data_IF_362361098506
#
_entry.id   IF_362361098506
#
_cell.length_a   1.000
_cell.length_b   1.000
_cell.length_c   1.000
_cell.angle_alpha   90.00
_cell.angle_beta   90.00
_cell.angle_gamma   90.00
#
_symmetry.space_group_name_H-M   'P 1'
#
loop_
_entity.id
_entity.type
_entity.pdbx_description
1 polymer ?
#
# COMPACT_ATOMS: atom_id res chain seq x y z
N UNK A 1 -18.09 19.33 -27.90
CA UNK A 1 -18.05 18.00 -27.65
C UNK A 1 -18.49 17.16 -26.45
N UNK A 2 -19.56 16.96 -26.21
CA UNK A 2 -19.48 15.93 -24.65
C UNK A 2 -18.66 15.11 -24.38
N UNK A 3 -17.34 15.47 -23.61
CA UNK A 3 -16.46 15.15 -23.39
C UNK A 3 -16.99 13.35 -22.72
N UNK A 4 -16.82 12.37 -23.52
CA UNK A 4 -17.73 10.69 -22.95
C UNK A 4 -16.81 10.79 -21.74
N UNK A 5 -17.43 10.68 -20.45
CA UNK A 5 -17.23 10.17 -19.38
C UNK A 5 -16.22 8.90 -19.01
N UNK A 6 -14.65 8.81 -18.68
CA UNK A 6 -14.74 7.48 -18.89
C UNK A 6 -14.76 6.54 -18.06
N UNK A 7 -14.50 5.40 -18.64
CA UNK A 7 -14.74 3.98 -18.43
C UNK A 7 -14.08 3.54 -17.35
N UNK A 8 -14.57 3.39 -15.71
CA UNK A 8 -13.87 2.87 -14.99
C UNK A 8 -13.73 1.19 -14.50
N UNK A 9 -12.55 0.32 -14.44
CA UNK A 9 -12.32 -1.18 -14.24
C UNK A 9 -12.40 -1.39 -13.16
N UNK A 10 -13.39 -1.69 -12.05
CA UNK A 10 -13.45 -1.90 -10.70
C UNK A 10 -12.99 -3.57 -10.77
N UNK A 11 -11.82 -3.49 -9.99
CA UNK A 11 -11.26 -5.06 -10.03
C UNK A 11 -11.59 -5.53 -8.66
N UNK A 12 -12.33 -6.46 -8.47
CA UNK A 12 -12.28 -7.26 -7.35
C UNK A 12 -11.89 -8.91 -7.14
N UNK A 13 -10.52 -8.93 -6.56
CA UNK A 13 -10.27 -10.55 -6.36
C UNK A 13 -11.02 -11.22 -5.36
N UNK A 14 -11.60 -12.38 -5.20
CA UNK A 14 -12.54 -12.98 -4.43
C UNK A 14 -11.76 -14.70 -3.72
N UNK A 15 -11.29 -14.67 -3.10
CA UNK A 15 -11.00 -15.92 -2.57
C UNK A 15 -11.73 -16.03 -1.08
N UNK A 16 -12.42 -17.48 -1.15
CA UNK A 16 -13.27 -17.66 0.23
C UNK A 16 -13.59 -16.22 1.28
N UNK A 17 -14.63 -15.69 0.33
CA UNK A 17 -15.06 -14.59 0.52
C UNK A 17 -16.81 -14.24 0.47
N UNK A 18 -17.04 -15.53 0.75
CA UNK A 18 -18.88 -15.70 1.18
C UNK A 18 -19.61 -15.30 2.06
N UNK A 19 -18.85 -14.60 2.88
CA UNK A 19 -19.39 -14.09 3.86
C UNK A 19 -19.59 -12.08 3.51
N UNK A 20 -18.72 -11.52 2.77
CA UNK A 20 -18.83 -10.48 2.90
C UNK A 20 -19.10 -9.85 1.29
N UNK A 21 -18.97 -10.41 0.43
CA UNK A 21 -18.76 -10.42 -1.47
C UNK A 21 -20.32 -9.89 -1.64
N UNK A 22 -21.30 -10.46 -1.24
CA UNK A 22 -22.78 -9.84 -2.04
C UNK A 22 -22.59 -8.22 -1.21
N UNK A 23 -22.72 -8.15 0.16
CA UNK A 23 -22.64 -6.31 -0.11
C UNK A 23 -22.04 -5.99 -0.44
N UNK A 24 -20.48 -6.38 -0.78
CA UNK A 24 -19.57 -5.81 -1.63
C UNK A 24 -20.16 -5.62 -2.96
N UNK A 25 -20.61 -6.67 -3.54
CA UNK A 25 -20.85 -6.03 -5.19
C UNK A 25 -22.35 -5.33 -4.81
N UNK A 26 -23.34 -5.11 -4.33
CA UNK A 26 -24.24 -4.42 -3.70
C UNK A 26 -23.45 -3.06 -3.65
N UNK A 27 -22.89 -2.70 -3.07
CA UNK A 27 -21.99 -1.39 -2.90
C UNK A 27 -21.50 -0.61 -4.08
N UNK A 28 -20.99 -2.07 -4.88
CA UNK A 28 -20.62 -1.14 -6.79
C UNK A 28 -21.90 -1.32 -7.33
N UNK A 29 -22.67 -2.06 -7.41
CA UNK A 29 -24.12 -2.15 -7.82
C UNK A 29 -24.60 -0.23 -7.74
N UNK A 30 -24.41 -0.14 -6.37
CA UNK A 30 -25.40 1.15 -6.25
C UNK A 30 -24.43 2.82 -6.53
N UNK A 31 -23.59 2.52 -7.49
CA UNK A 31 -22.52 3.28 -7.36
C UNK A 31 -23.39 4.14 -8.51
N UNK A 32 -23.03 5.98 -8.01
CA UNK A 32 -23.95 6.86 -8.60
C UNK A 32 -22.80 7.18 -9.96
N UNK A 33 -21.88 6.74 -10.12
CA UNK A 33 -20.89 6.99 -11.68
C UNK A 33 -21.32 5.78 -12.63
N UNK A 34 -21.78 6.52 -13.81
CA UNK A 34 -22.68 5.47 -14.68
C UNK A 34 -21.97 4.29 -15.49
N UNK A 35 -21.12 4.69 -15.74
CA UNK A 35 -19.38 4.42 -16.63
C UNK A 35 -18.79 3.74 -15.67
N UNK A 36 -18.86 2.37 -15.30
CA UNK A 36 -18.20 1.41 -14.79
C UNK A 36 -18.37 -0.35 -15.28
N UNK A 37 -17.42 -0.76 -15.39
CA UNK A 37 -17.24 -2.26 -15.89
C UNK A 37 -16.29 -2.70 -14.21
N UNK A 38 -17.58 -4.09 -13.83
CA UNK A 38 -16.69 -4.27 -12.68
C UNK A 38 -16.15 -6.00 -12.95
N UNK A 39 -14.86 -6.27 -13.18
CA UNK A 39 -14.08 -7.76 -12.97
C UNK A 39 -13.66 -8.27 -11.93
N UNK A 40 -14.82 -9.30 -11.82
CA UNK A 40 -14.64 -10.23 -10.46
C UNK A 40 -14.15 -11.65 -10.58
N UNK A 41 -12.88 -11.92 -9.49
CA UNK A 41 -11.85 -12.98 -10.02
C UNK A 41 -12.00 -13.62 -8.89
N UNK A 42 -12.85 -14.74 -9.19
CA UNK A 42 -12.84 -15.82 -8.06
C UNK A 42 -11.11 -16.88 -8.31
N UNK A 43 -10.30 -17.12 -6.91
CA UNK A 43 -9.15 -17.14 -7.36
C UNK A 43 -9.20 -18.37 -6.55
N UNK A 44 -10.04 -19.65 -6.94
CA UNK A 44 -9.95 -20.49 -6.46
C UNK A 44 -10.66 -21.06 -4.91
N UNK A 45 -12.11 -20.10 -4.67
CA UNK A 45 -12.68 -20.11 -3.51
C UNK A 45 -12.82 -21.55 -3.12
N UNK A 46 -13.28 -22.22 -2.42
CA UNK A 46 -13.82 -23.53 -1.71
C UNK A 46 -14.98 -23.41 -0.79
N UNK A 47 -15.66 -22.39 -1.02
CA UNK A 47 -16.22 -21.91 0.15
C UNK A 47 -17.56 -21.48 -1.19
N UNK A 48 -18.69 -20.92 -1.03
CA UNK A 48 -20.05 -20.68 -1.99
C UNK A 48 -19.46 -19.14 -2.21
N UNK A 49 -18.55 -18.58 -2.53
CA UNK A 49 -18.10 -17.21 -3.14
C UNK A 49 -18.31 -17.20 -4.04
N UNK A 50 -18.68 -18.57 -5.43
CA UNK A 50 -18.19 -18.35 -6.77
C UNK A 50 -19.95 -18.44 -6.79
N UNK A 51 -20.73 -19.03 -5.98
CA UNK A 51 -22.19 -18.89 -6.36
C UNK A 51 -22.90 -18.08 -5.65
N UNK A 52 -22.46 -17.48 -5.38
CA UNK A 52 -23.24 -15.86 -4.79
C UNK A 52 -22.45 -14.68 -5.75
N UNK A 53 -20.98 -14.90 -6.42
CA UNK A 53 -20.87 -13.67 -7.21
C UNK A 53 -21.51 -14.31 -8.78
N UNK A 54 -21.69 -15.38 -9.10
CA UNK A 54 -22.47 -16.03 -10.32
C UNK A 54 -23.76 -15.83 -10.33
N UNK A 55 -24.61 -15.45 -9.16
CA UNK A 55 -26.10 -15.13 -9.10
C UNK A 55 -26.08 -13.78 -8.74
N UNK A 56 -25.46 -12.93 -8.57
CA UNK A 56 -25.69 -11.83 -8.87
C UNK A 56 -25.51 -11.37 -10.34
N UNK A 57 -26.69 -10.80 -10.71
CA UNK A 57 -26.98 -10.17 -12.21
C UNK A 57 -26.69 -8.47 -12.14
N UNK A 58 -26.09 -8.76 -13.03
CA UNK A 58 -25.70 -7.19 -13.30
C UNK A 58 -24.75 -7.48 -14.80
N UNK A 59 -25.27 -6.77 -15.54
CA UNK A 59 -24.80 -6.83 -16.98
C UNK A 59 -23.34 -6.23 -17.47
N UNK A 60 -22.99 -5.41 -16.28
CA UNK A 60 -21.43 -4.38 -15.94
C UNK A 60 -20.62 -5.22 -15.20
N UNK A 61 -20.91 -6.65 -15.07
CA UNK A 61 -20.15 -7.70 -13.97
C UNK A 61 -19.47 -8.96 -14.98
N UNK A 62 -18.44 -8.61 -14.87
CA UNK A 62 -17.49 -9.60 -15.99
C UNK A 62 -17.11 -10.81 -14.72
N UNK A 63 -16.91 -11.89 -14.92
CA UNK A 63 -16.62 -12.53 -13.57
C UNK A 63 -15.95 -13.64 -13.96
N UNK A 64 -14.80 -14.00 -13.53
CA UNK A 64 -13.60 -14.66 -14.28
C UNK A 64 -13.25 -16.22 -13.29
N UNK A 65 -12.83 -17.18 -13.19
CA UNK A 65 -12.31 -17.71 -12.24
C UNK A 65 -11.24 -18.51 -12.96
N UNK A 66 -9.98 -18.73 -11.68
CA UNK A 66 -8.97 -19.50 -12.06
C UNK A 66 -8.53 -20.39 -10.66
N UNK A 67 -7.36 -21.15 -10.61
CA UNK A 67 -7.02 -22.03 -9.82
C UNK A 67 -6.42 -20.85 -8.91
N UNK A 68 -6.41 -21.05 -7.66
CA UNK A 68 -5.57 -20.00 -6.61
C UNK A 68 -4.52 -20.15 -7.03
N UNK A 69 -3.72 -18.86 -7.34
CA UNK A 69 -2.66 -18.26 -7.86
C UNK A 69 -2.09 -17.19 -6.53
N UNK A 70 -3.00 -16.77 -5.92
CA UNK A 70 -2.88 -15.62 -4.58
C UNK A 70 -3.25 -14.29 -4.63
N UNK A 71 -3.32 -13.54 -4.45
CA UNK A 71 -4.20 -11.42 -4.40
C UNK A 71 -2.86 -11.24 -5.33
N UNK A 72 -1.87 -10.76 -5.87
CA UNK A 72 -1.05 -10.43 -6.63
C UNK A 72 -1.45 -10.77 -8.01
N UNK A 73 -1.38 -12.18 -8.31
CA UNK A 73 -1.51 -12.24 -9.34
C UNK A 73 -3.02 -12.41 -9.90
N UNK A 74 -3.85 -12.38 -9.19
CA UNK A 74 -5.74 -12.32 -9.02
C UNK A 74 -5.82 -10.71 -9.81
N UNK A 75 -5.02 -10.03 -8.89
CA UNK A 75 -5.36 -8.38 -9.22
C UNK A 75 -4.45 -7.71 -10.74
N UNK A 76 -2.96 -8.77 -11.06
CA UNK A 76 -2.49 -8.82 -12.10
C UNK A 76 -3.57 -9.69 -13.74
N UNK A 77 -3.99 -10.66 -13.21
CA UNK A 77 -5.03 -10.89 -13.98
C UNK A 77 -6.79 -10.17 -14.32
N UNK A 78 -6.56 -9.00 -13.35
CA UNK A 78 -7.64 -8.51 -13.84
C UNK A 78 -7.21 -6.83 -14.50
N UNK A 79 -6.15 -6.80 -14.19
CA UNK A 79 -5.55 -5.59 -14.98
C UNK A 79 -5.32 -5.93 -16.45
N UNK A 80 -5.05 -7.04 -17.25
CA UNK A 80 -5.22 -7.46 -17.99
C UNK A 80 -6.60 -8.12 -18.87
N UNK A 81 -8.04 -8.26 -18.53
CA UNK A 81 -9.09 -7.83 -18.62
C UNK A 81 -9.47 -6.12 -18.38
N UNK A 82 -8.83 -5.56 -18.52
CA UNK A 82 -9.59 -3.79 -17.46
C UNK A 82 -9.72 -3.52 -18.92
N UNK A 83 -10.69 -2.61 -19.35
CA UNK A 83 -11.13 -2.14 -20.49
C UNK A 83 -11.14 -0.77 -20.24
N UNK A 84 -11.41 -0.29 -19.23
CA UNK A 84 -11.65 1.21 -18.94
C UNK A 84 -10.43 1.70 -18.94
N UNK A 85 -10.75 3.44 -19.13
CA UNK A 85 -9.77 4.41 -18.96
C UNK A 85 -9.16 4.67 -17.63
N UNK A 86 -9.67 3.92 -16.48
CA UNK A 86 -8.99 4.42 -15.15
C UNK A 86 -8.89 2.57 -14.29
N UNK A 87 -8.20 2.11 -13.68
CA UNK A 87 -8.26 0.92 -12.52
C UNK A 87 -8.82 1.65 -11.36
N UNK A 88 -9.73 0.65 -10.94
CA UNK A 88 -9.92 0.77 -9.67
C UNK A 88 -9.71 -0.24 -8.55
N UNK A 89 -9.20 -0.99 -7.48
CA UNK A 89 -8.85 -2.25 -6.77
C UNK A 89 -10.00 -1.92 -5.31
N UNK A 90 -11.05 -2.95 -5.48
CA UNK A 90 -11.44 -3.44 -4.15
C UNK A 90 -11.66 -4.73 -3.82
N UNK A 91 -11.16 -4.47 -2.44
CA UNK A 91 -11.30 -5.67 -1.81
C UNK A 91 -12.61 -6.71 -1.66
N UNK A 92 -12.77 -8.13 -1.53
CA UNK A 92 -13.95 -8.40 -1.79
C UNK A 92 -14.68 -8.46 0.19
N UNK A 93 -13.94 -7.91 0.56
CA UNK A 93 -14.16 -7.91 2.35
C UNK A 93 -14.64 -6.33 2.66
N UNK A 94 -14.66 -5.59 1.92
CA UNK A 94 -14.11 -3.80 2.10
C UNK A 94 -15.73 -3.29 1.33
N UNK A 95 -15.82 -1.93 1.75
CA UNK A 95 -17.14 -1.28 1.24
C UNK A 95 -16.95 -0.08 0.20
N UNK A 96 -17.68 0.45 -0.78
CA UNK A 96 -17.54 1.69 -1.65
C UNK A 96 -18.86 2.40 -1.11
N UNK A 97 -18.11 3.56 -0.60
CA UNK A 97 -19.42 4.51 -0.32
C UNK A 97 -20.01 5.28 -1.90
N UNK A 98 -21.46 5.17 -1.82
CA UNK A 98 -22.20 5.26 -3.06
C UNK A 98 -21.72 6.48 -4.09
N UNK A 99 -20.90 6.99 -3.93
CA UNK A 99 -20.35 8.55 -4.67
C UNK A 99 -18.97 8.23 -5.47
N UNK A 100 -18.19 6.62 -4.32
CA UNK A 100 -17.25 6.89 -4.62
C UNK A 100 -16.04 7.01 -5.80
N UNK A 101 -17.05 6.54 -6.66
CA UNK A 101 -16.13 6.62 -8.07
C UNK A 101 -16.40 7.80 -8.82
N UNK A 102 -17.27 8.61 -8.37
CA UNK A 102 -18.07 9.96 -8.72
C UNK A 102 -16.85 10.77 -8.30
N UNK A 103 -16.77 10.90 -7.22
CA UNK A 103 -16.04 11.71 -6.26
C UNK A 103 -14.15 11.41 -6.58
N UNK A 104 -14.17 10.48 -7.23
CA UNK A 104 -12.89 10.41 -7.88
C UNK A 104 -12.57 10.74 -9.22
N UNK A 105 -13.55 10.77 -10.10
CA UNK A 105 -13.22 11.02 -11.51
C UNK A 105 -13.64 12.61 -11.47
N UNK A 106 -14.76 13.10 -10.89
CA UNK A 106 -15.54 14.91 -10.53
C UNK A 106 -13.81 15.77 -11.10
N UNK A 107 -13.32 15.68 -10.30
CA UNK A 107 -12.11 16.37 -10.28
C UNK A 107 -10.55 16.09 -11.48
N UNK A 108 -10.55 15.21 -12.69
CA UNK A 108 -9.88 14.82 -13.39
C UNK A 108 -9.98 15.81 -14.26
N UNK A 109 -9.03 16.58 -14.72
CA UNK A 109 -8.43 17.42 -15.85
C UNK A 109 -7.59 16.44 -17.16
N UNK A 110 -7.41 15.26 -16.86
CA UNK A 110 -6.72 15.04 -18.34
C UNK A 110 -5.59 14.30 -18.49
N UNK A 111 -4.42 15.37 -16.90
CA UNK A 111 -3.21 15.26 -16.32
C UNK A 111 -2.93 14.15 -15.28
N UNK A 112 -4.01 13.60 -14.41
CA UNK A 112 -3.96 12.75 -13.45
C UNK A 112 -3.11 11.79 -14.00
N UNK A 113 -2.23 10.65 -13.42
CA UNK A 113 -1.72 9.65 -13.27
C UNK A 113 -2.62 8.86 -12.40
N UNK A 114 -2.77 9.48 -11.44
CA UNK A 114 -3.66 8.76 -10.19
C UNK A 114 -4.51 9.48 -9.47
N UNK A 115 -5.17 9.23 -8.76
CA UNK A 115 -6.34 10.30 -8.07
C UNK A 115 -6.53 9.28 -6.64
N UNK A 116 -6.06 10.14 -5.74
CA UNK A 116 -6.33 9.35 -4.56
C UNK A 116 -7.43 9.84 -3.31
N UNK A 117 -8.56 9.35 -2.89
CA UNK A 117 -9.37 9.63 -2.12
C UNK A 117 -8.94 9.39 -0.50
N UNK A 118 -9.97 9.30 0.51
CA UNK A 118 -9.64 9.36 1.85
C UNK A 118 -10.52 7.82 2.33
N UNK A 119 -9.44 6.83 3.27
CA UNK A 119 -10.19 5.84 3.45
C UNK A 119 -10.74 6.03 4.86
N UNK A 120 -11.85 5.51 5.19
CA UNK A 120 -12.09 5.48 6.76
C UNK A 120 -12.20 3.53 7.15
N UNK A 121 -11.98 3.80 8.28
CA UNK A 121 -11.75 2.32 9.10
C UNK A 121 -13.37 1.66 9.28
N UNK A 122 -13.78 1.05 8.65
CA UNK A 122 -15.34 0.72 9.00
C UNK A 122 -15.46 -0.79 9.92
N UNK A 123 -16.59 -0.72 10.89
CA UNK A 123 -16.94 -1.98 11.26
C UNK A 123 -18.11 -2.65 10.26
N UNK A 124 -17.57 -3.94 9.92
CA UNK A 124 -19.01 -4.38 9.40
C UNK A 124 -19.92 -4.71 10.51
N UNK A 125 -19.56 -5.41 11.14
CA UNK A 125 -20.41 -5.60 12.45
C UNK A 125 -21.89 -4.75 12.97
N UNK A 126 -21.30 -3.26 13.17
CA UNK A 126 -21.94 -2.23 13.58
C UNK A 126 -22.29 -1.36 12.27
N UNK A 127 -21.97 -1.20 11.16
CA UNK A 127 -21.78 -0.68 10.25
C UNK A 127 -21.78 1.10 10.47
N UNK A 128 -20.41 1.20 10.50
CA UNK A 128 -20.02 2.42 11.27
C UNK A 128 -18.46 2.61 11.03
N UNK A 129 -18.37 3.68 10.35
CA UNK A 129 -16.98 4.65 10.64
C UNK A 129 -16.56 4.59 11.92
N UNK A 130 -15.40 3.99 12.14
CA UNK A 130 -14.50 3.28 13.49
C UNK A 130 -13.26 5.00 13.63
N UNK A 131 -12.83 4.92 12.42
CA UNK A 131 -11.41 6.23 12.63
C UNK A 131 -11.88 6.30 10.97
N UNK A 132 -10.52 7.26 10.56
CA UNK A 132 -9.13 7.31 9.46
C UNK A 132 -8.21 7.09 8.94
N UNK A 133 -7.80 6.60 8.37
CA UNK A 133 -6.19 5.65 7.46
C UNK A 133 -5.80 7.47 7.33
N UNK A 134 -4.18 7.23 7.79
CA UNK A 134 -4.07 8.51 7.25
C UNK A 134 -3.73 9.15 6.04
N UNK A 135 -4.48 10.38 5.95
CA UNK A 135 -4.73 11.09 4.02
C UNK A 135 -4.19 12.35 4.44
N UNK A 136 -4.26 12.97 3.66
CA UNK A 136 -4.00 14.85 3.80
C UNK A 136 -5.50 15.35 3.80
N UNK A 137 -5.59 15.90 4.62
CA UNK A 137 -6.80 16.97 4.94
C UNK A 137 -7.56 17.62 3.85
N UNK A 138 -6.43 18.44 2.71
CA UNK A 138 -7.16 18.83 1.65
C UNK A 138 -6.93 18.65 0.47
N UNK A 139 -8.12 19.38 -0.99
CA UNK A 139 -7.42 18.64 -1.96
C UNK A 139 -6.42 19.05 -2.02
N UNK A 140 -5.00 18.69 -2.89
CA UNK A 140 -3.87 18.85 -3.55
C UNK A 140 -3.34 18.23 -4.75
N UNK A 141 -3.04 19.01 -5.33
CA UNK A 141 -2.38 18.42 -6.85
C UNK A 141 -1.01 18.26 -6.97
N UNK A 142 0.29 17.10 -7.00
CA UNK A 142 1.17 17.20 -7.34
C UNK A 142 2.21 16.77 -8.59
N UNK A 143 2.97 17.66 -8.99
CA UNK A 143 3.39 17.59 -10.19
C UNK A 143 5.25 17.27 -10.22
N UNK A 144 5.47 16.06 -10.35
CA UNK A 144 7.02 15.64 -10.95
C UNK A 144 7.74 16.47 -11.82
N UNK A 145 7.52 17.66 -11.96
CA UNK A 145 8.57 18.69 -12.96
C UNK A 145 9.69 19.31 -12.56
N UNK A 146 9.30 19.64 -10.57
CA UNK A 146 10.65 19.82 -10.28
C UNK A 146 10.34 19.66 -8.45
N UNK A 147 10.62 18.20 -8.39
CA UNK A 147 10.07 18.02 -6.90
C UNK A 147 9.37 16.34 -7.17
N UNK A 148 10.16 15.50 -6.85
CA UNK A 148 10.05 14.36 -6.45
C UNK A 148 8.21 14.16 -5.42
N UNK A 149 7.74 13.46 -6.23
CA UNK A 149 6.05 13.01 -5.62
C UNK A 149 6.31 12.30 -4.29
N UNK A 150 6.72 11.19 -4.55
CA UNK A 150 7.39 10.75 -3.27
C UNK A 150 8.15 11.47 -2.20
N UNK A 151 7.56 11.91 -1.32
CA UNK A 151 8.02 12.31 -0.03
C UNK A 151 7.81 12.30 1.38
N UNK A 152 8.64 12.36 2.20
CA UNK A 152 8.59 12.04 3.68
C UNK A 152 7.46 12.30 4.13
N UNK A 153 6.43 13.52 3.74
CA UNK A 153 5.04 13.57 3.84
C UNK A 153 4.34 12.62 3.46
N UNK A 154 4.68 12.18 2.39
CA UNK A 154 3.76 11.08 1.45
C UNK A 154 3.95 9.72 2.09
N UNK A 155 5.09 9.59 2.81
CA UNK A 155 5.41 8.20 3.21
C UNK A 155 4.51 8.26 4.87
N UNK A 156 4.59 9.32 5.35
CA UNK A 156 4.03 9.53 6.76
C UNK A 156 2.65 9.69 6.81
N UNK A 157 1.92 9.90 5.78
CA UNK A 157 0.22 10.49 5.70
C UNK A 157 -0.27 9.83 4.65
N UNK A 158 -0.03 8.54 3.67
CA UNK A 158 -0.98 7.64 3.00
C UNK A 158 -0.36 6.41 3.77
N UNK A 159 -1.51 5.27 3.39
CA UNK A 159 -1.79 4.38 3.24
C UNK A 159 -1.00 3.34 2.12
N UNK A 160 -0.07 2.83 2.36
CA UNK A 160 0.38 1.77 1.26
C UNK A 160 -0.52 0.89 0.52
N UNK A 161 -1.64 1.21 0.78
CA UNK A 161 -2.59 0.01 0.21
C UNK A 161 -2.99 0.08 -1.80
N UNK A 162 -3.23 -0.80 -2.27
CA UNK A 162 -3.51 -0.85 -3.35
C UNK A 162 -5.07 0.08 -3.69
N UNK A 163 -5.99 -0.18 -2.80
CA UNK A 163 -7.00 0.08 -2.96
C UNK A 163 -7.38 1.58 -2.81
N UNK A 164 -8.54 2.30 -2.88
CA UNK A 164 -8.59 3.45 -2.39
C UNK A 164 -7.58 4.38 -3.70
N UNK A 165 -7.91 4.58 -4.57
CA UNK A 165 -7.28 4.87 -5.81
C UNK A 165 -7.38 4.58 -7.37
N UNK A 166 -8.01 5.70 -7.87
CA UNK A 166 -7.66 5.34 -9.11
C UNK A 166 -6.39 5.89 -10.18
N UNK A 167 -6.17 4.80 -11.01
CA UNK A 167 -5.24 4.27 -11.78
C UNK A 167 -5.65 4.72 -13.15
N UNK A 168 -4.82 5.61 -13.72
CA UNK A 168 -4.87 6.03 -14.91
C UNK A 168 -4.47 4.39 -15.82
N UNK A 169 -5.47 4.03 -16.33
CA UNK A 169 -4.93 2.54 -17.60
C UNK A 169 -3.56 2.65 -18.06
N UNK A 170 -3.53 3.30 -19.16
CA UNK A 170 -2.48 3.92 -20.33
C UNK A 170 -1.14 4.06 -18.86
N UNK A 171 -1.27 4.85 -18.06
CA UNK A 171 -0.05 4.84 -17.15
C UNK A 171 0.23 3.34 -16.72
N UNK A 172 -0.34 2.53 -16.26
CA UNK A 172 0.17 1.62 -16.40
C UNK A 172 0.97 0.74 -16.80
N UNK A 173 0.29 0.61 -17.89
CA UNK A 173 0.57 0.15 -19.36
C UNK A 173 2.02 0.19 -19.67
N UNK A 174 2.20 1.56 -19.94
CA UNK A 174 3.74 2.54 -20.28
C UNK A 174 4.25 2.40 -19.01
N UNK A 175 4.34 2.12 -18.15
CA UNK A 175 5.45 2.13 -16.81
C UNK A 175 5.28 0.75 -16.85
N UNK A 176 4.76 0.06 -17.41
CA UNK A 176 4.74 -1.72 -16.84
C UNK A 176 4.41 -2.52 -15.70
N UNK A 177 3.70 -1.39 -14.81
CA UNK A 177 3.29 -1.54 -13.56
C UNK A 177 2.48 -3.34 -13.43
N UNK A 178 3.09 -3.99 -12.30
CA UNK A 178 2.32 -5.18 -11.77
C UNK A 178 2.42 -5.72 -10.67
N UNK A 179 1.80 -6.27 -9.82
CA UNK A 179 1.84 -6.38 -8.65
C UNK A 179 2.76 -7.61 -8.32
N UNK A 180 3.97 -7.64 -7.93
CA UNK A 180 4.66 -8.62 -7.68
C UNK A 180 4.21 -9.95 -6.89
N UNK A 181 4.61 -11.11 -7.44
CA UNK A 181 3.51 -12.02 -7.39
C UNK A 181 4.66 -13.10 -6.72
N UNK A 182 3.61 -14.08 -5.64
CA UNK A 182 4.29 -14.88 -4.59
C UNK A 182 4.72 -14.41 -2.83
N UNK A 183 4.22 -12.62 -2.85
CA UNK A 183 4.99 -12.26 -1.48
C UNK A 183 3.47 -11.57 -1.02
N UNK A 184 3.55 -11.82 0.51
CA UNK A 184 2.60 -10.75 1.27
C UNK A 184 3.36 -9.64 1.10
N UNK A 185 2.56 -8.06 1.31
CA UNK A 185 2.62 -6.94 1.36
C UNK A 185 3.35 -5.83 0.25
N UNK A 186 2.63 -6.94 -1.19
CA UNK A 186 2.47 -6.84 -2.56
C UNK A 186 2.26 -5.05 -2.55
N UNK A 187 1.32 -4.47 -1.58
CA UNK A 187 0.64 -2.97 -1.69
C UNK A 187 1.67 -2.11 -1.25
N UNK A 188 2.69 -2.59 -1.15
CA UNK A 188 4.29 -1.53 -0.57
C UNK A 188 5.17 -1.06 -1.39
N UNK A 189 5.17 -2.61 -2.43
CA UNK A 189 5.76 -2.17 -3.66
C UNK A 189 4.86 -1.60 -4.27
N UNK A 190 3.91 -1.94 -4.94
CA UNK A 190 2.64 -1.28 -5.76
C UNK A 190 2.72 0.31 -5.53
N UNK A 191 2.59 0.54 -4.36
CA UNK A 191 2.53 1.71 -3.69
C UNK A 191 3.77 2.95 -4.30
N UNK A 192 4.75 2.07 -3.68
CA UNK A 192 5.96 3.19 -3.98
C UNK A 192 6.16 2.99 -5.61
N UNK A 193 5.66 2.02 -6.21
CA UNK A 193 6.54 2.11 -7.73
C UNK A 193 5.23 3.04 -8.19
N UNK A 194 3.78 3.17 -7.93
CA UNK A 194 3.01 4.43 -8.21
C UNK A 194 3.33 5.10 -8.44
N UNK A 195 3.45 5.39 -6.99
CA UNK A 195 3.88 6.94 -6.54
C UNK A 195 4.78 7.02 -7.28
N UNK A 196 6.62 6.80 -7.10
CA UNK A 196 7.71 7.06 -7.54
C UNK A 196 7.99 7.30 -9.26
N UNK A 197 6.72 6.80 -9.80
CA UNK A 197 6.30 7.02 -11.34
C UNK A 197 5.43 7.79 -11.95
N UNK A 198 4.58 8.34 -11.27
CA UNK A 198 3.19 9.19 -11.63
C UNK A 198 4.53 10.24 -11.78
N UNK A 199 3.35 11.04 -12.86
CA UNK A 199 3.77 11.99 -13.20
C UNK A 199 3.21 13.33 -12.43
N UNK A 200 1.44 12.84 -12.51
CA UNK A 200 0.86 14.05 -11.67
C UNK A 200 -0.35 12.94 -11.03
N UNK A 201 -0.30 13.68 -9.66
CA UNK A 201 -1.33 12.76 -8.63
C UNK A 201 -2.04 13.61 -7.91
N UNK A 202 -3.09 13.64 -8.17
CA UNK A 202 -4.71 14.38 -7.45
C UNK A 202 -4.67 13.85 -6.03
N UNK A 203 -5.02 14.07 -4.76
CA UNK A 203 -5.22 13.74 -3.80
C UNK A 203 -6.34 14.32 -3.52
N UNK A 204 -8.19 14.02 -2.89
CA UNK A 204 -9.25 14.60 -2.38
C UNK A 204 -9.40 14.35 -1.00
N UNK A 205 -9.75 15.05 -0.31
CA UNK A 205 -10.60 14.72 0.83
C UNK A 205 -11.74 13.89 1.11
N UNK A 206 -12.63 13.68 0.16
CA UNK A 206 -13.55 13.18 0.16
C UNK A 206 -13.04 11.59 0.38
N UNK A 207 -14.25 10.79 1.24
CA UNK A 207 -13.99 9.52 2.03
C UNK A 207 -14.72 8.95 0.62
N UNK A 208 -13.91 7.83 0.06
CA UNK A 208 -14.17 6.94 -1.35
C UNK A 208 -13.65 5.42 -0.67
N UNK A 209 -13.46 5.08 0.23
CA UNK A 209 -13.24 3.68 0.95
C UNK A 209 -13.55 3.37 1.91
N UNK A 210 -14.41 2.25 2.40
CA UNK A 210 -14.45 1.66 3.77
C UNK A 210 -13.84 0.66 3.85
N UNK A 211 -12.67 0.31 4.18
CA UNK A 211 -11.75 -0.59 4.68
C UNK A 211 -12.07 -1.23 6.12
N UNK A 212 -12.84 -2.45 5.86
CA UNK A 212 -13.40 -3.54 7.08
C UNK A 212 -12.09 -4.21 8.17
N UNK A 213 -12.64 -3.29 9.13
CA UNK A 213 -11.30 -3.62 10.46
C UNK A 213 -11.01 -4.82 11.26
N UNK A 214 -12.93 -5.76 10.99
CA UNK A 214 -13.17 -6.37 12.17
C UNK A 214 -13.37 -7.91 11.42
N UNK A 215 -13.03 -8.25 10.20
CA UNK A 215 -12.83 -9.21 9.14
C UNK A 215 -11.14 -10.43 9.85
N UNK A 216 -11.69 -11.09 11.12
CA UNK A 216 -10.70 -11.85 11.76
C UNK A 216 -9.84 -12.86 10.87
N UNK A 217 -10.20 -13.38 9.50
CA UNK A 217 -9.40 -13.75 8.54
C UNK A 217 -8.11 -12.99 7.90
N UNK A 218 -7.88 -11.55 8.22
CA UNK A 218 -7.20 -10.61 6.99
C UNK A 218 -6.16 -11.22 7.55
N UNK A 219 -5.55 -11.09 6.81
CA UNK A 219 -3.99 -11.40 6.59
C UNK A 219 -2.90 -10.63 7.43
N UNK A 220 -3.13 -9.36 7.14
CA UNK A 220 -2.71 -8.12 8.39
C UNK A 220 -2.38 -8.80 9.39
N UNK A 221 -3.61 -9.42 9.74
CA UNK A 221 -3.09 -9.64 11.43
C UNK A 221 -2.47 -10.81 11.94
N UNK A 222 -1.89 -11.75 11.07
CA UNK A 222 -1.24 -12.52 11.44
C UNK A 222 0.62 -12.24 11.02
N UNK A 223 0.87 -12.17 12.17
CA UNK A 223 2.64 -11.57 12.25
C UNK A 223 2.96 -13.61 12.52
N UNK A 224 4.21 -13.53 10.99
CA UNK A 224 4.90 -15.09 10.85
C UNK A 224 5.67 -14.91 10.15
N UNK A 225 6.47 -16.17 9.69
CA UNK A 225 7.49 -15.82 8.64
C UNK A 225 7.25 -15.12 7.16
N UNK A 226 6.17 -15.67 6.50
CA UNK A 226 5.55 -15.30 5.54
C UNK A 226 5.63 -13.48 5.17
N UNK A 227 4.67 -13.13 6.54
CA UNK A 227 4.57 -11.41 6.42
C UNK A 227 6.26 -10.95 6.38
N UNK A 228 6.82 -11.58 7.34
CA UNK A 228 8.68 -10.63 7.15
C UNK A 228 9.35 -11.17 6.01
N UNK A 229 9.20 -12.40 5.48
CA UNK A 229 9.85 -12.40 4.12
C UNK A 229 9.27 -11.63 2.96
N UNK A 230 7.96 -11.27 3.04
CA UNK A 230 7.22 -10.57 2.39
C UNK A 230 7.59 -9.04 2.51
N UNK A 231 7.82 -8.24 3.44
CA UNK A 231 8.91 -7.27 3.38
C UNK A 231 10.35 -7.08 3.12
N UNK A 232 10.64 -8.49 3.38
CA UNK A 232 12.07 -8.24 3.23
C UNK A 232 11.98 -8.41 1.82
N UNK A 233 11.55 -9.06 0.31
CA UNK A 233 11.48 -9.03 -0.75
C UNK A 233 10.73 -7.38 -1.28
N UNK A 234 9.99 -7.00 -0.61
CA UNK A 234 9.84 -5.56 -0.85
C UNK A 234 11.23 -5.04 -0.85
N UNK A 235 11.82 -4.74 0.22
CA UNK A 235 13.11 -3.63 0.68
C UNK A 235 14.22 -4.08 -0.64
N UNK A 236 14.41 -5.76 -0.44
CA UNK A 236 15.42 -5.81 -1.77
C UNK A 236 15.11 -5.32 -3.12
N UNK A 237 13.88 -5.72 -3.37
CA UNK A 237 13.26 -5.12 -4.81
C UNK A 237 13.67 -3.75 -4.83
N UNK A 238 13.00 -2.74 -4.02
CA UNK A 238 13.40 -1.48 -4.07
C UNK A 238 14.34 -1.17 -3.88
N UNK A 239 15.78 -1.51 -3.20
CA UNK A 239 17.03 -1.63 -3.54
C UNK A 239 17.90 -1.48 -4.64
N UNK A 240 17.45 -3.14 -4.91
CA UNK A 240 18.13 -3.53 -6.52
C UNK A 240 17.94 -2.84 -7.92
N UNK A 241 16.89 -2.50 -7.55
CA UNK A 241 15.51 -2.38 -9.11
C UNK A 241 15.80 -0.27 -9.21
N UNK A 242 15.27 0.27 -8.02
CA UNK A 242 15.58 1.44 -7.82
C UNK A 242 16.54 2.40 -7.32
N UNK A 243 17.41 1.86 -6.07
CA UNK A 243 18.34 2.32 -5.45
C UNK A 243 19.61 2.71 -5.76
N UNK A 244 19.87 1.16 -6.47
CA UNK A 244 21.24 1.28 -7.02
C UNK A 244 21.01 1.66 -8.64
N UNK A 245 19.69 2.73 -9.35
CA UNK A 245 20.40 2.90 -10.37
C UNK A 245 19.90 4.17 -10.18
N UNK A 246 19.22 4.92 -9.08
CA UNK A 246 18.87 6.42 -8.85
C UNK A 246 19.46 6.68 -7.33
N UNK A 247 20.78 6.53 -7.00
CA UNK A 247 21.25 6.62 -5.38
C UNK A 247 21.17 8.04 -5.20
N UNK A 248 21.27 8.98 -5.98
CA UNK A 248 21.51 10.41 -5.45
C UNK A 248 19.55 11.01 -5.26
N UNK A 249 18.61 9.98 -5.12
CA UNK A 249 16.96 10.08 -4.84
C UNK A 249 16.88 9.82 -3.50
N UNK A 250 17.26 10.27 -2.78
CA UNK A 250 17.78 10.11 -0.87
C UNK A 250 16.35 9.75 -0.55
N UNK A 251 15.05 10.15 -1.43
CA UNK A 251 13.50 9.22 -0.73
C UNK A 251 13.55 7.96 -0.64
N UNK A 252 14.23 7.33 -1.43
CA UNK A 252 14.66 6.02 -1.50
C UNK A 252 14.96 5.15 -0.74
N UNK A 253 16.18 5.64 -0.33
CA UNK A 253 16.87 5.43 0.89
C UNK A 253 16.02 5.35 2.44
N UNK A 254 15.48 6.62 2.19
CA UNK A 254 13.72 7.00 3.42
C UNK A 254 12.98 5.97 3.21
N UNK A 255 12.52 5.59 2.08
CA UNK A 255 11.51 4.54 1.94
C UNK A 255 11.74 3.14 2.55
N UNK A 256 12.98 2.99 1.80
CA UNK A 256 13.42 1.73 2.40
C UNK A 256 14.09 1.61 4.11
N UNK A 257 14.05 2.64 4.66
CA UNK A 257 14.43 2.90 6.11
C UNK A 257 13.45 2.86 6.93
N UNK A 258 12.10 3.47 5.74
CA UNK A 258 10.82 2.88 6.75
C UNK A 258 10.18 2.08 6.76
N UNK A 259 10.22 0.84 5.46
CA UNK A 259 9.81 -0.54 5.33
C UNK A 259 11.16 -1.33 6.55
N UNK A 260 12.13 -1.21 6.35
CA UNK A 260 13.06 -1.22 7.65
C UNK A 260 12.57 -1.42 9.08
N UNK A 261 11.84 -0.32 9.44
CA UNK A 261 11.16 0.00 10.75
C UNK A 261 9.80 -0.41 11.04
N UNK A 262 9.19 -0.33 10.32
CA UNK A 262 8.23 -1.64 10.07
C UNK A 262 8.20 -2.49 10.41
N UNK A 263 9.29 -3.16 9.37
CA UNK A 263 9.51 -4.83 9.75
C UNK A 263 10.58 -5.26 11.75
N UNK A 264 10.60 -3.66 11.67
CA UNK A 264 11.64 -4.25 12.95
C UNK A 264 10.61 -3.90 14.33
N UNK A 265 9.65 -2.74 14.16
CA UNK A 265 8.47 -2.84 14.78
C UNK A 265 7.04 -4.38 14.99
N UNK A 266 7.17 -4.75 13.88
CA UNK A 266 6.50 -6.06 14.16
C UNK A 266 7.30 -7.33 14.86
N UNK A 267 8.77 -7.60 15.30
CA UNK A 267 9.55 -8.28 16.35
C UNK A 267 9.21 -8.45 17.61
N UNK A 268 7.63 -7.07 17.28
CA UNK A 268 7.41 -7.01 19.56
C UNK A 268 6.87 -8.49 19.50
N UNK A 269 6.64 -9.23 18.67
CA UNK A 269 5.67 -10.57 18.92
C UNK A 269 6.84 -11.90 18.46
N UNK A 270 8.33 -11.26 18.90
CA UNK A 270 9.77 -12.26 17.75
C UNK A 270 9.10 -13.61 18.43
N UNK A 271 8.32 -14.11 19.26
CA UNK A 271 8.18 -15.62 19.20
C UNK A 271 7.22 -16.23 18.35
N UNK A 272 6.56 -15.48 16.92
CA UNK A 272 6.08 -16.09 16.61
C UNK A 272 6.88 -16.02 14.80
N UNK A 273 8.24 -15.94 15.33
CA UNK A 273 9.13 -15.65 14.36
C UNK A 273 10.28 -16.68 14.21
N UNK A 274 10.83 -18.13 13.32
CA UNK A 274 11.91 -18.62 13.14
C UNK A 274 12.75 -18.11 13.63
N UNK A 275 14.09 -18.84 13.94
CA UNK A 275 15.47 -18.10 14.07
C UNK A 275 15.99 -18.26 12.30
N UNK A 276 15.37 -18.96 11.87
CA UNK A 276 16.27 -19.01 10.14
C UNK A 276 15.56 -17.46 9.34
N UNK A 277 14.08 -17.01 9.38
CA UNK A 277 13.63 -16.02 9.67
C UNK A 277 14.16 -15.04 9.63
N UNK A 278 14.47 -14.52 11.02
CA UNK A 278 15.02 -13.96 11.96
C UNK A 278 17.14 -13.98 11.62
N UNK A 279 17.23 -14.87 10.92
CA UNK A 279 18.36 -14.66 10.46
C UNK A 279 18.31 -14.15 8.86
N UNK A 280 17.82 -14.07 8.34
CA UNK A 280 17.14 -14.10 7.05
C UNK A 280 17.51 -12.55 6.85
N UNK A 281 16.40 -11.93 7.75
CA UNK A 281 16.21 -10.29 7.93
C UNK A 281 17.73 -9.97 8.30
N UNK A 282 18.83 -10.37 9.71
CA UNK A 282 19.65 -9.61 9.52
C UNK A 282 20.66 -9.50 8.63
N UNK A 283 20.42 -10.82 7.76
CA UNK A 283 21.30 -10.76 6.00
C UNK A 283 21.11 -9.74 5.43
N UNK A 284 19.63 -9.39 4.52
CA UNK A 284 18.87 -8.58 3.64
C UNK A 284 19.15 -7.63 4.51
N UNK A 285 19.28 -7.06 5.89
CA UNK A 285 19.36 -5.41 6.11
C UNK A 285 20.62 -5.18 6.08
N UNK A 286 21.98 -6.22 6.12
CA UNK A 286 22.89 -6.21 6.38
C UNK A 286 23.43 -5.79 4.76
N UNK A 287 23.00 -6.43 3.91
CA UNK A 287 23.16 -6.54 2.25
C UNK A 287 22.22 -5.22 1.81
N UNK A 288 21.03 -4.48 2.63
CA UNK A 288 20.16 -3.76 1.99
C UNK A 288 20.70 -2.47 3.10
N UNK A 289 21.68 -1.74 2.54
CA UNK A 289 22.55 -0.65 3.26
C UNK A 289 22.32 0.70 2.53
N UNK A 290 21.30 1.31 2.33
CA UNK A 290 21.32 2.73 0.99
C UNK A 290 22.74 3.72 2.12
N UNK A 291 22.85 4.47 1.48
CA UNK A 291 23.87 5.84 2.47
C UNK A 291 23.03 6.63 2.35
N UNK A 292 23.33 7.56 2.92
CA UNK A 292 22.24 9.01 3.44
C UNK A 292 23.47 10.06 3.61
N UNK A 293 22.88 11.09 3.04
CA UNK A 293 23.78 12.65 2.57
C UNK A 293 24.20 13.05 3.91
N UNK A 294 25.96 12.99 4.19
CA UNK A 294 26.42 13.65 5.61
C UNK A 294 25.97 15.03 5.82
N UNK A 295 25.28 15.60 4.88
CA UNK A 295 25.01 17.20 5.13
C UNK A 295 22.86 17.02 5.68
N UNK A 296 23.32 16.70 6.90
CA UNK A 296 22.28 16.15 7.99
C UNK A 296 21.78 17.97 8.50
N UNK A 297 21.02 18.67 7.83
CA UNK A 297 20.32 19.58 8.73
C UNK A 297 19.73 18.92 10.05
N UNK A 298 20.19 19.48 11.17
CA UNK A 298 20.00 18.81 12.48
C UNK A 298 18.72 19.27 12.90
N UNK A 299 18.29 20.24 11.87
CA UNK A 299 16.34 20.72 12.35
C UNK A 299 16.06 19.81 11.66
N UNK A 300 16.15 18.37 10.42
CA UNK A 300 15.14 17.62 10.22
C UNK A 300 15.04 16.37 11.22
N UNK A 301 14.72 16.22 11.89
CA UNK A 301 14.76 15.66 13.02
C UNK A 301 13.70 13.91 12.78
N UNK A 302 13.04 13.89 11.64
CA UNK A 302 12.28 12.53 10.89
C UNK A 302 13.20 11.75 10.00
N UNK A 303 13.96 13.09 8.96
CA UNK A 303 15.18 12.45 8.47
C UNK A 303 16.50 11.49 9.19
N UNK A 304 16.76 12.21 11.07
CA UNK A 304 17.65 11.51 11.27
C UNK A 304 16.90 10.57 11.93
N UNK A 305 15.78 10.33 11.93
CA UNK A 305 14.96 9.02 12.88
C UNK A 305 15.44 8.03 11.74
N UNK A 306 15.02 7.89 10.36
CA UNK A 306 15.08 6.77 9.42
C UNK A 306 17.03 6.88 9.13
N UNK A 307 17.71 7.28 9.49
CA UNK A 307 18.70 7.01 9.25
C UNK A 307 19.47 6.38 10.52
N UNK A 308 19.07 6.33 11.84
CA UNK A 308 18.76 5.63 13.15
C UNK A 308 18.16 4.41 12.92
N UNK A 309 17.23 4.27 12.44
CA UNK A 309 16.82 2.86 12.12
C UNK A 309 17.60 2.27 11.13
N UNK A 310 18.06 2.94 10.18
CA UNK A 310 18.44 2.29 9.12
C UNK A 310 20.00 1.70 10.24
N UNK A 311 20.80 2.34 10.60
CA UNK A 311 21.70 2.15 11.25
C UNK A 311 21.41 0.72 12.16
N UNK A 312 20.37 0.85 13.21
CA UNK A 312 20.20 -0.04 14.33
C UNK A 312 20.11 -1.40 13.60
N UNK A 313 19.06 -1.76 11.78
CA UNK A 313 18.98 -2.81 11.66
C UNK A 313 20.19 -3.70 10.97
N UNK A 314 21.34 -2.54 11.34
CA UNK A 314 22.16 -3.51 10.38
C UNK A 314 23.01 -4.37 12.08
N UNK A 315 22.53 -4.22 13.10
CA UNK A 315 22.65 -5.18 14.68
C UNK A 315 21.44 -6.58 14.08
N UNK A 316 21.91 -7.46 15.25
CA UNK A 316 21.41 -8.61 15.13
C UNK A 316 19.58 -8.34 15.89
N UNK A 317 19.41 -9.43 15.85
CA UNK A 317 17.31 -9.40 15.58
C UNK A 317 17.62 -9.19 17.28
N UNK A 318 18.35 -9.55 18.15
CA UNK A 318 17.99 -9.12 19.53
C UNK A 318 18.55 -8.26 19.75
N UNK A 319 19.60 -7.92 19.83
CA UNK A 319 20.11 -6.13 19.75
C UNK A 319 19.03 -5.08 19.62
N UNK A 320 18.69 -5.87 18.19
CA UNK A 320 17.79 -4.45 17.63
C UNK A 320 16.22 -4.68 18.58
N UNK A 321 15.77 -5.44 19.37
CA UNK A 321 15.26 -5.59 20.22
C UNK A 321 15.15 -4.93 21.24
N UNK A 322 16.22 -5.27 22.10
CA UNK A 322 16.42 -4.84 22.79
C UNK A 322 16.73 -3.30 22.58
N UNK A 323 17.37 -2.81 21.63
CA UNK A 323 17.38 -1.16 21.83
C UNK A 323 16.08 -0.53 21.23
N UNK A 324 14.83 -1.16 20.11
CA UNK A 324 14.00 -0.16 20.24
C UNK A 324 12.60 -0.96 20.61
N UNK A 325 12.36 -2.06 21.55
CA UNK A 325 11.46 -2.14 22.59
C UNK A 325 11.61 -2.24 23.87
N UNK A 326 13.18 -2.51 24.45
CA UNK A 326 13.39 -2.12 25.46
C UNK A 326 13.55 -0.94 26.33
N UNK A 327 13.82 0.01 25.55
CA UNK A 327 13.86 1.25 25.78
C UNK A 327 12.60 2.10 26.55
N UNK A 328 12.45 2.28 28.13
CA UNK A 328 11.07 2.41 28.43
C UNK A 328 10.80 3.75 28.12
N UNK A 329 11.66 4.65 27.35
CA UNK A 329 11.43 6.02 27.48
C UNK A 329 10.94 6.30 25.98
N UNK A 330 9.60 6.93 26.32
CA UNK A 330 8.94 8.04 25.53
C UNK A 330 9.64 8.82 24.67
N UNK A 331 9.03 8.81 23.72
CA UNK A 331 9.60 9.67 22.43
C UNK A 331 10.76 10.91 22.58
N UNK A 332 10.74 11.17 23.70
CA UNK A 332 11.93 12.28 23.99
C UNK A 332 13.11 11.73 24.34
N UNK A 333 13.37 10.33 24.81
CA UNK A 333 14.29 9.76 25.03
C UNK A 333 15.61 8.93 23.53
N UNK A 334 14.36 8.84 22.62
CA UNK A 334 14.47 8.28 21.41
C UNK A 334 15.07 9.49 20.78
N UNK A 335 14.58 10.72 20.73
CA UNK A 335 14.88 11.80 20.52
C UNK A 335 16.51 12.02 20.90
N UNK A 336 16.80 11.87 22.02
CA UNK A 336 17.71 12.69 22.81
C UNK A 336 19.02 11.93 21.98
N UNK A 337 18.59 10.23 22.27
CA UNK A 337 19.82 9.46 21.61
C UNK A 337 20.03 9.82 19.75
N UNK A 338 18.74 10.15 19.60
CA UNK A 338 19.02 10.41 17.78
C UNK A 338 20.26 11.95 17.61
N UNK A 339 19.66 12.49 18.79
CA UNK A 339 20.58 13.87 19.09
C UNK A 339 22.24 13.40 19.67
N UNK A 340 21.97 13.02 20.04
CA UNK A 340 23.77 12.45 20.55
C UNK A 340 24.19 11.34 19.55
N UNK A 341 23.45 10.39 18.94
CA UNK A 341 24.37 10.16 17.81
C UNK A 341 24.91 10.79 16.85
N UNK A 342 23.93 11.96 16.35
CA UNK A 342 24.15 12.56 15.17
C UNK A 342 25.35 13.83 15.69
N UNK A 343 25.49 13.80 16.97
CA UNK A 343 26.75 14.66 18.07
C UNK A 343 28.30 14.41 18.05
N UNK A 344 28.12 12.51 17.96
CA UNK A 344 29.29 11.91 18.24
C UNK A 344 29.59 11.12 16.46
N UNK A 345 29.09 11.35 16.01
CA UNK A 345 29.47 10.51 14.37
C UNK A 345 29.86 11.55 13.62
N UNK A 346 30.32 12.66 14.05
CA UNK A 346 31.04 13.68 13.44
C UNK A 346 32.39 13.58 12.84
N UNK A 347 32.67 12.71 13.46
CA UNK A 347 34.41 12.57 12.98
C UNK A 347 34.92 10.87 12.04
#
# INVERSE_FOLDING_TARGET
MKKNSPLVSIIIPCYNASYYIKEVLESVHQQTYPEIECIIINDGSTDTTLDIITNFKNSHFHIYSQENKGLSDTRNFGLEKASGDFVFFCDSDDILPATAIESLVTPYTGQENIIIGKTANYSWETKKIISYLPHLDEKQFFENKNSEILTLNIIKNLSPIAQNKLYKTEFLKEQNLKFLSGIYHEDELWFFETIFKAENVLFIPDVTYYYTTDNSHSITKNHNDKNLYGYLSVIETIYNKYYLQFPQREIIAYYIAHLKKITIGNLKNHSNYSNEALQQMESTFKKVNPEFKKNINLKNIEKQYFIYVNMLSLKDSATIKKEYFNNPVNSLRKWFKILMFSIFNKK
#
